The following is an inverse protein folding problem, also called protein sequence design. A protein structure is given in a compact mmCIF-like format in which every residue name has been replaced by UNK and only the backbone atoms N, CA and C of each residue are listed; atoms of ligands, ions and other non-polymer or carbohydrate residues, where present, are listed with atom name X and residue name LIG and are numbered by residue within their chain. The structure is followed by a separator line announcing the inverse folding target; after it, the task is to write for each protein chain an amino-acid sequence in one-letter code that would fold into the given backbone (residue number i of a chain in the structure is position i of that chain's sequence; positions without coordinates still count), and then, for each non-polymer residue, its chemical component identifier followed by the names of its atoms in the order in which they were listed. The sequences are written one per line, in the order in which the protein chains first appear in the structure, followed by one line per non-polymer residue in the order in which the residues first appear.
data_IF_657533469501
#
_entry.id   IF_657533469501
#
_cell.length_a   1.000
_cell.length_b   1.000
_cell.length_c   1.000
_cell.angle_alpha   90.00
_cell.angle_beta   90.00
_cell.angle_gamma   90.00
#
_symmetry.space_group_name_H-M   'P 1'
#
loop_
_entity.id
_entity.type
_entity.pdbx_description
1 polymer ?
#
# COMPACT_ATOMS: atom_id res chain seq x y z
N UNK A 1 0.17 28.97 33.80
CA UNK A 1 -0.39 27.69 34.13
C UNK A 1 -0.03 26.91 33.15
N UNK A 2 0.49 25.49 33.00
CA UNK A 2 0.73 24.52 31.97
C UNK A 2 -0.91 24.19 30.87
N UNK A 3 -1.08 24.77 29.99
CA UNK A 3 -2.50 24.43 29.27
C UNK A 3 -2.82 22.95 29.46
N UNK A 4 -2.28 22.13 29.98
CA UNK A 4 -2.91 20.48 30.30
C UNK A 4 -3.70 20.38 31.50
N UNK A 5 -4.60 19.70 30.54
CA UNK A 5 -5.97 18.92 31.30
C UNK A 5 -5.07 18.04 32.79
N UNK A 6 -6.34 18.58 34.06
CA UNK A 6 -5.63 18.06 34.83
C UNK A 6 -5.09 15.94 35.20
N UNK A 7 -6.16 15.41 33.93
CA UNK A 7 -6.01 13.93 33.64
C UNK A 7 -4.63 13.78 33.14
N UNK A 8 -4.60 14.90 32.08
CA UNK A 8 -2.97 14.81 30.81
C UNK A 8 -2.38 15.02 31.77
N UNK A 9 -1.81 15.93 32.94
CA UNK A 9 -0.77 16.22 33.75
C UNK A 9 -0.72 14.71 35.00
N UNK A 10 -1.71 14.03 35.64
CA UNK A 10 -1.66 13.00 36.56
C UNK A 10 -1.06 12.23 35.12
N UNK A 11 -1.32 11.69 33.88
CA UNK A 11 -0.77 11.17 33.21
C UNK A 11 0.42 11.09 32.88
N UNK A 12 1.20 12.22 32.68
CA UNK A 12 2.55 12.24 32.27
C UNK A 12 3.47 12.22 33.66
N UNK A 13 2.70 12.67 34.75
CA UNK A 13 3.75 12.89 36.25
C UNK A 13 3.78 10.56 36.21
N UNK A 14 2.77 10.38 36.25
CA UNK A 14 2.74 8.80 36.72
C UNK A 14 3.33 7.83 35.60
N UNK A 15 3.93 8.24 34.43
CA UNK A 15 4.50 7.82 33.59
C UNK A 15 6.20 8.30 33.69
N UNK A 16 6.78 9.54 34.30
CA UNK A 16 7.59 10.27 34.73
C UNK A 16 7.81 8.91 35.93
N UNK A 17 6.77 8.89 36.67
CA UNK A 17 7.50 7.84 38.01
C UNK A 17 7.33 6.64 38.10
N UNK A 18 6.81 6.44 37.16
CA UNK A 18 7.30 4.33 36.60
C UNK A 18 8.58 4.22 35.59
N UNK A 19 8.49 5.22 34.17
CA UNK A 19 9.24 4.88 33.37
C UNK A 19 10.74 6.29 33.32
N UNK A 20 11.16 6.99 34.25
CA UNK A 20 11.62 8.49 34.54
C UNK A 20 11.51 9.13 32.91
N UNK A 21 12.53 9.68 32.30
CA UNK A 21 12.52 10.64 31.32
C UNK A 21 12.38 9.75 30.10
N UNK A 22 12.53 8.71 30.02
CA UNK A 22 11.50 7.88 28.66
C UNK A 22 10.38 7.82 28.54
N UNK A 23 9.74 7.95 29.79
CA UNK A 23 8.26 7.63 29.83
C UNK A 23 7.38 9.18 29.52
N UNK A 24 8.18 9.96 28.87
CA UNK A 24 8.09 11.45 28.54
C UNK A 24 7.64 11.61 27.09
N UNK A 25 8.83 10.70 26.54
CA UNK A 25 9.27 10.32 25.15
C UNK A 25 7.80 9.99 24.21
N UNK A 26 7.83 10.10 22.73
CA UNK A 26 6.71 9.75 22.01
C UNK A 26 7.00 8.35 21.50
N UNK A 27 6.54 7.83 22.68
CA UNK A 27 6.17 6.04 22.08
C UNK A 27 5.27 5.79 21.04
N UNK A 28 5.01 6.37 20.00
CA UNK A 28 4.34 6.01 18.93
C UNK A 28 5.35 5.15 17.73
N UNK A 29 7.06 5.59 17.85
CA UNK A 29 7.49 4.70 17.19
C UNK A 29 7.78 3.08 17.39
N UNK A 30 7.48 2.82 18.75
CA UNK A 30 7.13 1.63 19.19
C UNK A 30 6.25 0.79 18.99
N UNK A 31 4.80 1.70 18.68
CA UNK A 31 3.84 1.07 18.42
C UNK A 31 3.51 0.31 17.26
N UNK A 32 3.86 -0.97 17.27
CA UNK A 32 3.95 -2.17 15.86
C UNK A 32 2.20 -1.61 15.22
N UNK A 33 1.06 -1.27 16.01
CA UNK A 33 -0.25 -1.48 15.41
C UNK A 33 -0.89 -2.54 15.47
N UNK A 34 -2.03 -2.04 14.37
CA UNK A 34 -2.79 -3.39 14.11
C UNK A 34 -1.80 -4.77 13.03
N UNK A 35 -2.00 -5.97 13.34
CA UNK A 35 -1.19 -6.83 11.95
C UNK A 35 -1.44 -6.53 11.25
N UNK A 36 -0.41 -6.77 10.01
CA UNK A 36 -0.76 -6.45 8.75
C UNK A 36 -1.36 -7.93 8.26
N UNK A 37 -2.90 -7.40 6.86
CA UNK A 37 -3.77 -8.41 6.49
C UNK A 37 -2.62 -9.93 5.99
N UNK A 38 -1.90 -9.35 4.99
CA UNK A 38 -1.08 -10.44 4.58
C UNK A 38 0.20 -10.24 5.33
N UNK A 39 0.86 -11.76 5.68
CA UNK A 39 1.97 -11.91 6.62
C UNK A 39 2.84 -12.01 5.48
N UNK A 40 4.09 -11.84 5.97
CA UNK A 40 5.51 -11.28 4.98
C UNK A 40 5.69 -12.84 4.05
N UNK A 41 5.34 -13.17 4.08
CA UNK A 41 5.55 -14.82 3.65
C UNK A 41 4.39 -15.19 2.47
N UNK A 42 3.23 -14.75 3.01
CA UNK A 42 2.14 -14.58 1.92
C UNK A 42 2.59 -13.51 1.01
N UNK A 43 3.11 -12.44 1.62
CA UNK A 43 3.01 -10.96 0.51
C UNK A 43 4.36 -11.15 -0.28
N UNK A 44 5.26 -12.28 -0.19
CA UNK A 44 6.44 -12.67 -0.79
C UNK A 44 5.65 -13.61 -1.91
N UNK A 45 5.10 -14.55 -1.61
CA UNK A 45 4.36 -15.74 -2.15
C UNK A 45 3.66 -14.81 -3.08
N UNK A 46 2.91 -14.15 -2.83
CA UNK A 46 1.66 -13.08 -4.11
C UNK A 46 2.89 -12.16 -4.84
N UNK A 47 4.48 -11.63 -4.45
CA UNK A 47 4.70 -10.81 -5.74
C UNK A 47 5.37 -12.20 -6.42
N UNK A 48 6.02 -13.26 -6.19
CA UNK A 48 6.25 -14.12 -7.05
C UNK A 48 5.48 -14.26 -8.12
N UNK A 49 4.33 -14.74 -7.51
CA UNK A 49 2.77 -15.06 -8.73
C UNK A 49 2.83 -13.96 -9.10
N UNK A 50 2.93 -12.86 -9.12
CA UNK A 50 1.95 -11.04 -9.58
C UNK A 50 3.32 -11.62 -11.03
N UNK A 51 4.44 -11.47 -10.67
CA UNK A 51 5.44 -11.25 -11.39
C UNK A 51 5.69 -11.87 -12.38
N UNK A 52 5.49 -13.75 -11.55
CA UNK A 52 6.05 -14.72 -13.12
C UNK A 52 4.00 -14.26 -13.92
N UNK A 53 3.10 -14.30 -13.46
CA UNK A 53 2.00 -13.86 -14.65
C UNK A 53 2.52 -12.36 -15.47
N UNK A 54 3.10 -11.27 -14.82
CA UNK A 54 3.61 -10.14 -15.54
C UNK A 54 4.71 -10.42 -16.73
N UNK A 55 5.11 -11.37 -16.41
CA UNK A 55 6.26 -11.82 -17.43
C UNK A 55 6.03 -12.57 -18.45
N UNK A 56 4.89 -13.19 -17.92
CA UNK A 56 3.90 -13.79 -19.54
C UNK A 56 2.99 -12.85 -20.00
N UNK A 57 3.01 -11.02 -19.67
CA UNK A 57 2.29 -10.16 -20.60
C UNK A 57 0.70 -10.24 -20.09
N UNK A 58 0.84 -10.82 -18.64
CA UNK A 58 -0.32 -10.99 -17.90
C UNK A 58 -0.79 -9.99 -17.02
N UNK A 59 -1.88 -9.36 -17.23
CA UNK A 59 -1.87 -8.00 -16.22
C UNK A 59 -3.01 -8.17 -15.09
N UNK A 60 -2.81 -7.94 -13.93
CA UNK A 60 -3.73 -8.18 -13.42
C UNK A 60 -4.48 -6.91 -12.50
N UNK A 61 -6.17 -7.40 -12.16
CA UNK A 61 -6.76 -6.21 -11.75
C UNK A 61 -7.11 -6.13 -10.34
N UNK A 62 -7.27 -5.50 -9.59
CA UNK A 62 -7.38 -5.52 -8.46
C UNK A 62 -8.49 -6.52 -8.00
N UNK A 63 -9.77 -6.78 -8.30
CA UNK A 63 -10.42 -7.84 -8.52
C UNK A 63 -9.78 -9.12 -8.61
N UNK A 64 -8.96 -9.54 -9.82
CA UNK A 64 -8.04 -10.43 -9.54
C UNK A 64 -6.97 -10.64 -8.60
N UNK A 65 -6.22 -9.79 -7.86
CA UNK A 65 -6.15 -9.84 -6.61
C UNK A 65 -6.92 -10.47 -5.14
N UNK A 66 -8.08 -9.73 -5.52
CA UNK A 66 -9.04 -10.18 -4.18
C UNK A 66 -9.59 -11.86 -4.25
N UNK A 67 -9.46 -12.01 -5.75
CA UNK A 67 -10.00 -13.53 -5.64
C UNK A 67 -9.29 -14.56 -5.31
N UNK A 68 -7.54 -14.07 -6.04
CA UNK A 68 -6.52 -14.50 -6.04
C UNK A 68 -6.04 -15.05 -4.47
N UNK A 69 -6.20 -13.87 -3.39
CA UNK A 69 -5.54 -14.27 -1.90
C UNK A 69 -7.08 -14.82 -1.26
N UNK A 70 -8.30 -14.65 -1.48
CA UNK A 70 -9.03 -15.68 -1.21
C UNK A 70 -9.20 -16.81 -1.16
N UNK A 71 -8.45 -16.95 -2.61
CA UNK A 71 -8.20 -19.00 -3.05
C UNK A 71 -7.30 -19.10 -2.11
N UNK A 72 -5.82 -18.79 -2.11
CA UNK A 72 -4.59 -18.89 -1.63
C UNK A 72 -4.47 -19.44 -0.07
N UNK A 73 -4.98 -17.57 0.45
CA UNK A 73 -4.85 -17.81 1.54
C UNK A 73 -6.30 -18.10 2.88
N UNK A 74 -7.64 -18.09 2.22
CA UNK A 74 -8.71 -18.19 2.91
C UNK A 74 -8.74 -16.64 3.62
N UNK A 75 -8.52 -15.57 3.05
CA UNK A 75 -8.87 -14.07 3.49
C UNK A 75 -9.45 -13.35 2.59
N UNK A 76 -10.06 -12.31 2.93
CA UNK A 76 -11.24 -11.61 2.61
C UNK A 76 -10.51 -9.84 2.63
N UNK A 77 -10.15 -9.30 1.44
CA UNK A 77 -9.90 -8.08 1.79
C UNK A 77 -10.55 -7.00 0.83
N UNK A 78 -10.70 -5.90 1.29
CA UNK A 78 -11.35 -4.43 0.38
C UNK A 78 -10.22 -4.39 -0.92
N UNK A 79 -11.01 -4.01 -1.56
CA UNK A 79 -10.50 -3.42 -3.20
C UNK A 79 -9.22 -2.70 -3.00
N UNK A 80 -9.47 -1.48 -2.24
CA UNK A 80 -8.53 -0.66 -2.02
C UNK A 80 -7.54 -1.13 -1.90
N UNK A 81 -6.78 -1.96 -0.73
CA UNK A 81 -6.07 -2.59 -0.17
C UNK A 81 -5.30 -3.33 -1.26
N UNK A 82 -5.97 -3.96 -2.03
CA UNK A 82 -5.28 -4.80 -2.77
C UNK A 82 -4.08 -4.23 -3.92
N UNK A 83 -4.23 -2.78 -3.95
CA UNK A 83 -3.16 -2.22 -4.76
C UNK A 83 -2.04 -1.46 -3.90
N UNK A 84 -2.39 -1.25 -2.46
CA UNK A 84 -1.33 -1.48 -1.23
C UNK A 84 -0.05 -2.87 -1.79
N UNK A 85 -0.85 -4.12 -1.60
CA UNK A 85 0.05 -5.43 -1.77
C UNK A 85 0.70 -5.30 -3.09
N UNK A 86 -0.27 -4.80 -4.17
CA UNK A 86 0.68 -4.66 -5.49
C UNK A 86 2.03 -3.84 -5.61
N UNK A 87 1.59 -2.71 -4.58
CA UNK A 87 2.89 -1.62 -4.64
C UNK A 87 4.00 -2.30 -3.82
N UNK A 88 3.54 -2.95 -2.67
CA UNK A 88 4.37 -3.62 -1.83
C UNK A 88 5.00 -4.75 -3.12
N UNK A 89 4.56 -5.33 -3.37
CA UNK A 89 5.26 -6.56 -4.56
C UNK A 89 6.17 -5.74 -6.01
N UNK A 90 5.98 -4.48 -5.60
CA UNK A 90 7.19 -3.53 -6.64
C UNK A 90 6.40 -3.30 -8.03
N UNK A 91 5.13 -3.00 -8.11
CA UNK A 91 4.79 -2.87 -9.16
C UNK A 91 3.93 -1.10 -9.02
N UNK A 92 3.57 -0.73 -10.42
CA UNK A 92 3.11 0.53 -10.24
C UNK A 92 1.73 0.64 -11.12
N UNK A 93 -0.08 1.44 -10.05
CA UNK A 93 -0.42 1.61 -11.28
C UNK A 93 -0.19 1.97 -12.63
N UNK A 94 -0.75 1.30 -13.68
CA UNK A 94 -0.37 1.69 -15.41
C UNK A 94 -1.66 2.63 -15.52
N UNK A 95 -1.50 3.47 -16.08
CA UNK A 95 -2.82 4.36 -16.40
C UNK A 95 -2.51 4.84 -17.93
N UNK A 96 -2.84 3.89 -19.08
CA UNK A 96 -3.17 4.83 -20.36
C UNK A 96 -3.35 5.93 -20.62
N UNK A 97 -1.69 6.92 -21.44
CA UNK A 97 -2.07 8.23 -22.01
C UNK A 97 -3.38 8.53 -22.25
N UNK A 98 -3.96 9.16 -22.02
CA UNK A 98 -5.47 9.69 -22.47
C UNK A 98 -5.38 10.34 -23.75
N UNK A 99 -5.67 9.60 -25.02
CA UNK A 99 -6.18 9.78 -26.40
C UNK A 99 -7.22 10.76 -26.56
N UNK A 100 -6.53 12.11 -27.17
CA UNK A 100 -6.89 13.13 -28.00
C UNK A 100 -8.55 12.54 -28.76
N UNK A 101 -9.47 12.55 -28.53
CA UNK A 101 -10.69 12.50 -29.35
C UNK A 101 -10.63 12.86 -30.98
N UNK A 102 -10.38 13.95 -30.84
CA UNK A 102 -10.26 14.08 -32.35
C UNK A 102 -8.48 13.61 -32.94
N UNK A 103 -7.99 12.71 -32.46
CA UNK A 103 -6.58 12.14 -32.55
C UNK A 103 -6.80 11.54 -34.23
N UNK A 104 -6.25 12.16 -35.31
CA UNK A 104 -6.40 10.84 -36.39
C UNK A 104 -5.10 9.75 -36.26
N UNK A 105 -5.27 8.52 -36.41
CA UNK A 105 -4.11 7.55 -36.32
C UNK A 105 -3.34 7.68 -37.44
N UNK A 106 -3.90 8.28 -38.80
CA UNK A 106 -3.04 8.47 -39.99
C UNK A 106 -2.03 9.45 -39.85
N UNK A 107 -3.17 10.32 -39.40
CA UNK A 107 -1.68 11.89 -38.99
C UNK A 107 -0.77 11.59 -38.07
N UNK A 108 -1.40 10.81 -37.18
CA UNK A 108 -0.05 10.71 -36.38
C UNK A 108 1.29 9.64 -37.08
N UNK A 109 0.45 8.66 -37.48
CA UNK A 109 1.96 7.35 -38.49
C UNK A 109 2.55 8.73 -39.39
N UNK A 110 2.25 9.11 -40.24
CA UNK A 110 2.62 10.50 -41.48
C UNK A 110 2.99 11.14 -40.44
N UNK A 111 3.64 11.75 -39.55
CA UNK A 111 3.99 12.42 -38.68
C UNK A 111 5.97 11.52 -37.95
N UNK A 112 5.27 10.36 -37.69
CA UNK A 112 6.34 9.91 -37.08
C UNK A 112 7.68 9.46 -38.26
N UNK A 113 6.58 9.23 -39.35
CA UNK A 113 7.56 8.70 -40.09
C UNK A 113 8.65 9.73 -41.17
N UNK A 114 8.09 11.00 -40.98
CA UNK A 114 8.79 12.48 -40.96
C UNK A 114 10.13 12.73 -40.36
N UNK A 115 10.41 12.02 -39.72
CA UNK A 115 12.10 12.17 -39.14
C UNK A 115 13.18 11.31 -39.65
#
# INVERSE_FOLDING_TARGET
MTQYSVSGARKVLHRYHTLGLDGLGDGRADNLGAPTVLTEAEQQQFAARLRGDFDQGIVWSGKMVQDWIREHFGKTVYLGRTYEFMRLAGFSPQRPRPRHVGGNEADQEAFKSKS
#
